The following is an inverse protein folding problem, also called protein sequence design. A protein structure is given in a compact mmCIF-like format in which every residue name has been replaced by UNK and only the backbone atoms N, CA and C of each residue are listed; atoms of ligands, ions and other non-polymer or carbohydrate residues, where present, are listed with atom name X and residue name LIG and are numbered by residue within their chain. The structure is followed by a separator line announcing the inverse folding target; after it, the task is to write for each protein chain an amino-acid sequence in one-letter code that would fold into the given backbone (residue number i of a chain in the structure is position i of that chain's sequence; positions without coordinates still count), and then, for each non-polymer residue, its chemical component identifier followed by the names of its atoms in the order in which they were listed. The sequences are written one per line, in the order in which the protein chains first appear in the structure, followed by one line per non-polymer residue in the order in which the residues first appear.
data_IF_002439625645
#
_entry.id   IF_002439625645
#
_cell.length_a   1.000
_cell.length_b   1.000
_cell.length_c   1.000
_cell.angle_alpha   90.00
_cell.angle_beta   90.00
_cell.angle_gamma   90.00
#
_symmetry.space_group_name_H-M   'P 1'
#
loop_
_entity.id
_entity.type
_entity.pdbx_description
1 polymer ?
#
# COMPACT_ATOMS: atom_id res chain seq x y z
N UNK A 1 -5.48 28.44 -25.72
CA UNK A 1 -5.29 27.07 -25.96
C UNK A 1 -4.86 26.68 -24.23
N UNK A 2 -5.70 26.04 -23.65
CA UNK A 2 -5.73 25.55 -22.40
C UNK A 2 -5.54 24.36 -22.43
N UNK A 3 -4.55 24.01 -21.89
CA UNK A 3 -4.09 22.25 -21.52
C UNK A 3 -5.18 21.90 -20.36
N UNK A 4 -5.06 20.38 -20.75
CA UNK A 4 -6.47 20.51 -19.76
C UNK A 4 -5.20 19.79 -18.82
N UNK A 5 -5.50 19.38 -17.20
CA UNK A 5 -4.88 19.31 -16.05
C UNK A 5 -4.54 17.21 -16.54
N UNK A 6 -5.70 17.07 -16.74
CA UNK A 6 -5.25 15.67 -17.24
C UNK A 6 -4.06 15.64 -17.67
N UNK A 7 -4.20 16.32 -19.37
CA UNK A 7 -2.94 16.57 -19.87
C UNK A 7 -1.43 16.53 -19.02
N UNK A 8 -1.43 17.63 -18.47
CA UNK A 8 -0.50 18.52 -17.78
C UNK A 8 -0.32 17.44 -16.66
N UNK A 9 -0.67 16.31 -15.95
CA UNK A 9 -0.23 15.43 -15.73
C UNK A 9 0.30 13.78 -16.04
N UNK A 10 -0.30 13.90 -17.60
CA UNK A 10 -0.40 13.03 -17.89
C UNK A 10 1.30 12.05 -17.61
N UNK A 11 2.45 12.94 -17.94
CA UNK A 11 3.66 12.08 -17.76
C UNK A 11 3.74 11.64 -16.56
N UNK A 12 3.48 12.34 -15.35
CA UNK A 12 3.32 11.51 -13.67
C UNK A 12 2.14 10.44 -13.63
N UNK A 13 1.51 10.53 -14.71
CA UNK A 13 0.53 9.15 -14.04
C UNK A 13 1.73 7.84 -15.48
N UNK A 14 1.74 8.51 -16.40
CA UNK A 14 2.23 7.50 -16.81
C UNK A 14 3.78 7.24 -16.09
N UNK A 15 4.47 7.62 -15.28
CA UNK A 15 5.61 7.48 -14.85
C UNK A 15 5.37 6.84 -13.43
N UNK A 16 3.90 6.86 -12.28
CA UNK A 16 3.44 6.30 -11.99
C UNK A 16 3.10 5.23 -12.01
N UNK A 17 2.41 4.91 -12.72
CA UNK A 17 2.04 3.27 -13.32
C UNK A 17 3.29 2.58 -13.47
N UNK A 18 4.20 2.98 -13.97
CA UNK A 18 5.32 2.11 -14.34
C UNK A 18 6.12 1.92 -13.07
N UNK A 19 6.13 3.19 -12.15
CA UNK A 19 7.08 3.30 -11.01
C UNK A 19 5.89 2.26 -10.28
N UNK A 20 4.75 1.84 -9.97
CA UNK A 20 3.82 0.56 -9.14
C UNK A 20 4.05 -0.32 -9.79
N UNK A 21 4.19 -0.68 -11.01
CA UNK A 21 4.32 -1.78 -11.40
C UNK A 21 5.86 -2.54 -11.22
N UNK A 22 6.75 -1.68 -11.11
CA UNK A 22 8.06 -2.15 -10.70
C UNK A 22 8.17 -2.25 -9.27
N UNK A 23 7.57 -1.38 -8.51
CA UNK A 23 7.38 -1.77 -7.09
C UNK A 23 6.97 -3.56 -6.76
N UNK A 24 5.77 -3.44 -7.20
CA UNK A 24 5.02 -4.78 -7.26
C UNK A 24 5.47 -6.08 -7.69
N UNK A 25 6.96 -6.09 -8.97
CA UNK A 25 7.25 -7.09 -9.15
C UNK A 25 8.26 -7.19 -8.33
N UNK A 26 9.34 -5.75 -7.54
CA UNK A 26 9.85 -6.02 -6.56
C UNK A 26 9.46 -6.83 -5.33
N UNK A 27 8.89 -6.48 -4.33
CA UNK A 27 7.88 -6.52 -3.24
C UNK A 27 7.57 -8.26 -3.35
N UNK A 28 7.00 -8.84 -4.78
CA UNK A 28 6.35 -9.89 -4.95
C UNK A 28 7.90 -10.89 -4.89
N UNK A 29 8.51 -10.76 -4.81
CA UNK A 29 9.95 -11.90 -5.16
C UNK A 29 10.66 -11.45 -3.66
N UNK A 30 10.40 -9.89 -2.93
CA UNK A 30 11.10 -10.17 -1.71
C UNK A 30 11.34 -11.47 -0.90
N UNK A 31 12.31 -11.62 -0.31
CA UNK A 31 12.12 -12.91 0.76
C UNK A 31 12.21 -12.10 2.19
N UNK A 32 11.20 -12.54 2.96
CA UNK A 32 11.07 -11.56 4.36
C UNK A 32 12.03 -11.35 4.84
N UNK A 33 13.15 -13.17 5.40
CA UNK A 33 13.99 -13.51 6.03
C UNK A 33 15.61 -12.71 5.74
N UNK A 34 15.86 -12.78 4.63
CA UNK A 34 16.96 -12.18 4.42
C UNK A 34 16.92 -11.31 2.57
N UNK A 35 15.89 -9.79 3.39
CA UNK A 35 15.84 -9.13 2.04
C UNK A 35 16.67 -8.48 1.26
N UNK A 36 16.71 -8.51 0.24
CA UNK A 36 18.24 -7.74 -0.61
C UNK A 36 18.29 -6.69 -0.75
N UNK A 37 19.16 -5.64 -0.43
CA UNK A 37 18.85 -4.81 -0.02
C UNK A 37 18.62 -3.91 -1.50
N UNK A 38 19.40 -4.84 -2.74
CA UNK A 38 18.83 -3.53 -3.72
C UNK A 38 17.49 -3.81 -4.04
N UNK A 39 16.58 -4.77 -3.72
CA UNK A 39 15.39 -4.92 -4.39
C UNK A 39 15.06 -3.62 -3.09
N UNK A 40 15.17 -3.80 -2.19
CA UNK A 40 14.31 -2.97 -1.40
C UNK A 40 14.20 -1.80 -1.13
N UNK A 41 15.90 -0.95 -2.18
CA UNK A 41 16.24 -0.15 -2.26
C UNK A 41 15.35 0.72 -3.50
N UNK A 42 15.23 -0.33 -4.09
CA UNK A 42 14.41 0.18 -5.44
C UNK A 42 13.01 0.48 -5.29
N UNK A 43 12.20 -0.17 -4.80
CA UNK A 43 11.03 -0.03 -4.14
C UNK A 43 10.73 1.21 -2.66
N UNK A 44 11.94 1.54 -2.17
CA UNK A 44 12.25 2.85 -1.61
C UNK A 44 12.18 3.57 -2.17
N UNK A 45 13.06 3.42 -3.89
CA UNK A 45 12.56 5.04 -4.40
C UNK A 45 11.78 5.17 -5.49
N UNK A 46 11.13 4.04 -5.70
CA UNK A 46 9.76 4.08 -6.55
C UNK A 46 8.81 4.83 -5.80
N UNK A 47 8.56 4.35 -4.40
CA UNK A 47 7.82 5.18 -3.45
C UNK A 47 8.13 6.48 -3.58
N UNK A 48 9.47 7.00 -3.40
CA UNK A 48 10.20 8.12 -3.06
C UNK A 48 9.78 9.18 -4.71
N UNK A 49 9.83 8.44 -5.79
CA UNK A 49 9.75 8.69 -6.70
C UNK A 49 8.20 9.18 -6.88
N UNK A 50 7.47 8.82 -6.59
CA UNK A 50 5.57 8.63 -6.61
C UNK A 50 5.39 9.64 -5.71
N UNK A 51 5.85 9.87 -4.27
CA UNK A 51 5.54 11.00 -3.32
C UNK A 51 5.95 12.68 -4.09
N UNK A 52 7.55 12.41 -4.80
CA UNK A 52 8.19 13.35 -5.06
C UNK A 52 7.63 14.19 -6.15
N UNK A 53 6.66 13.24 -7.04
CA UNK A 53 5.77 13.57 -7.90
C UNK A 53 4.34 14.35 -7.52
N UNK A 54 3.87 13.78 -6.76
CA UNK A 54 2.25 14.29 -6.70
C UNK A 54 2.37 15.31 -5.72
N UNK A 55 2.16 16.31 -6.59
CA UNK A 55 2.40 17.69 -6.40
C UNK A 55 1.00 17.98 -5.33
N UNK A 56 0.67 18.82 -4.69
CA UNK A 56 -0.07 19.54 -4.68
C UNK A 56 -1.60 19.05 -4.46
N UNK A 57 -1.74 18.50 -5.64
CA UNK A 57 -2.76 18.22 -6.37
C UNK A 57 -3.14 16.76 -5.64
N UNK A 58 -2.23 15.93 -5.53
CA UNK A 58 -2.96 14.47 -5.21
C UNK A 58 -2.44 13.84 -3.67
N UNK A 59 -3.19 14.90 -2.85
CA UNK A 59 -2.71 14.73 -1.50
C UNK A 59 -2.84 13.41 -1.01
N UNK A 60 -4.07 12.93 -1.54
CA UNK A 60 -3.76 11.19 -0.92
C UNK A 60 -3.14 10.47 -0.88
N UNK A 61 -2.97 10.87 -2.44
CA UNK A 61 -1.53 9.76 -3.25
C UNK A 61 -0.51 9.68 -2.18
N UNK A 62 -0.34 11.37 -2.15
CA UNK A 62 0.95 11.46 -1.45
C UNK A 62 1.27 11.01 0.05
N UNK A 63 -0.10 11.28 0.84
CA UNK A 63 0.14 10.66 2.19
C UNK A 63 0.07 9.52 2.41
N UNK A 64 -0.40 8.48 1.52
CA UNK A 64 -0.19 6.74 1.37
C UNK A 64 1.34 6.83 0.96
N UNK A 65 1.97 7.33 0.09
CA UNK A 65 3.12 7.08 -0.47
C UNK A 65 4.10 7.55 0.61
N UNK A 66 3.78 8.41 1.36
CA UNK A 66 4.70 8.71 2.81
C UNK A 66 4.86 8.26 3.44
N UNK A 67 3.95 7.80 3.96
CA UNK A 67 3.41 6.83 5.39
C UNK A 67 4.53 5.07 4.99
N UNK A 68 4.37 4.48 3.36
CA UNK A 68 5.02 3.75 2.74
C UNK A 68 5.89 4.04 2.64
N UNK A 69 6.57 4.70 2.22
CA UNK A 69 8.35 5.38 2.09
C UNK A 69 8.95 5.39 3.81
N UNK A 70 8.41 5.66 4.52
CA UNK A 70 8.97 5.70 6.20
C UNK A 70 9.28 4.57 6.35
N UNK A 71 8.26 3.57 6.14
CA UNK A 71 8.11 1.88 6.54
C UNK A 71 9.43 1.34 5.50
N UNK A 72 9.63 1.44 4.64
CA UNK A 72 10.13 1.10 3.57
C UNK A 72 12.12 1.52 3.77
N UNK A 73 11.76 2.84 4.54
CA UNK A 73 13.25 3.54 5.17
C UNK A 73 13.67 2.38 6.45
N UNK A 74 12.85 2.17 7.15
CA UNK A 74 13.24 1.54 8.22
C UNK A 74 13.60 0.06 7.90
N UNK A 75 12.80 -0.73 7.07
CA UNK A 75 13.27 -1.46 6.95
C UNK A 75 14.38 -1.67 6.35
N UNK A 76 15.00 -0.92 5.27
CA UNK A 76 16.18 -1.04 4.45
C UNK A 76 17.35 -0.28 5.03
N UNK A 77 17.29 0.26 6.29
CA UNK A 77 18.25 0.52 7.40
C UNK A 77 18.09 -0.52 8.29
N UNK A 78 17.44 -1.49 8.26
CA UNK A 78 17.82 -2.64 9.18
C UNK A 78 17.03 -2.59 10.30
N UNK A 79 16.12 -1.37 10.73
CA UNK A 79 15.48 -1.37 12.24
C UNK A 79 14.16 -1.64 12.25
N UNK A 80 13.49 -2.17 10.77
CA UNK A 80 12.49 -2.83 11.08
C UNK A 80 12.68 -4.49 10.56
N UNK A 81 11.63 -5.50 10.95
CA UNK A 81 12.13 -6.74 10.66
C UNK A 81 10.85 -7.00 9.59
N UNK A 82 11.43 -7.57 8.69
CA UNK A 82 10.55 -7.49 7.88
C UNK A 82 9.41 -9.24 8.05
N UNK A 83 8.38 -9.48 7.46
CA UNK A 83 7.89 -11.02 7.44
C UNK A 83 6.80 -10.66 6.60
N UNK A 84 6.03 -11.41 6.13
CA UNK A 84 5.14 -11.96 4.79
C UNK A 84 4.17 -11.37 5.15
N UNK A 85 3.19 -10.82 6.58
CA UNK A 85 2.42 -9.82 6.59
C UNK A 85 3.04 -8.65 6.70
N UNK A 86 4.20 -8.16 6.56
CA UNK A 86 4.25 -6.36 6.30
C UNK A 86 4.37 -6.55 4.91
N UNK A 87 5.22 -7.78 4.34
CA UNK A 87 5.31 -7.61 2.59
C UNK A 87 3.67 -7.76 2.38
N UNK A 88 2.71 -8.18 2.53
CA UNK A 88 1.38 -8.21 1.86
C UNK A 88 0.97 -6.92 2.27
N UNK A 89 1.25 -6.45 3.39
CA UNK A 89 0.72 -5.10 3.92
C UNK A 89 1.40 -3.71 2.52
N UNK A 90 2.63 -3.84 1.80
CA UNK A 90 3.03 -2.78 1.47
C UNK A 90 2.40 -3.65 -0.10
N UNK A 91 2.25 -4.90 -0.35
CA UNK A 91 1.42 -4.78 -1.79
C UNK A 91 -0.07 -4.66 -1.45
N UNK A 92 -0.58 -4.23 -0.71
CA UNK A 92 -2.00 -4.29 -0.41
C UNK A 92 -1.62 -2.75 -0.51
N UNK A 93 -0.90 -1.80 -0.30
CA UNK A 93 -0.53 -0.50 -0.19
C UNK A 93 -0.39 -0.01 -1.58
N UNK A 94 0.40 -0.93 -2.20
CA UNK A 94 0.56 -0.50 -3.96
C UNK A 94 -0.62 -0.60 -4.56
N UNK A 95 -1.89 -1.89 -4.37
CA UNK A 95 -2.74 -1.97 -5.20
C UNK A 95 -3.48 -0.52 -4.39
N UNK A 96 -3.84 -0.15 -3.53
CA UNK A 96 -4.40 1.03 -3.13
C UNK A 96 -3.81 2.22 -3.49
N UNK A 97 -2.26 2.47 -3.60
CA UNK A 97 -2.20 3.71 -4.68
C UNK A 97 -2.15 3.44 -6.00
N UNK A 98 -2.56 2.38 -6.32
CA UNK A 98 -2.88 2.23 -7.95
C UNK A 98 -4.51 2.87 -7.98
N UNK A 99 -5.14 2.57 -7.18
CA UNK A 99 -6.31 2.68 -7.26
C UNK A 99 -6.64 4.29 -7.06
N UNK A 100 -5.93 4.51 -5.95
CA UNK A 100 -5.97 6.45 -5.91
C UNK A 100 -5.43 7.27 -7.42
N UNK A 101 -4.54 6.47 -7.88
CA UNK A 101 -3.57 6.95 -9.05
C UNK A 101 -4.61 7.15 -10.23
N UNK A 102 -5.76 5.94 -10.24
CA UNK A 102 -6.69 5.72 -11.11
C UNK A 102 -7.56 6.29 -11.37
N UNK A 103 -8.29 6.71 -9.67
CA UNK A 103 -8.96 7.92 -9.34
C UNK A 103 -8.69 9.26 -10.15
N UNK A 104 -7.62 9.22 -9.60
CA UNK A 104 -7.27 10.94 -10.09
C UNK A 104 -7.27 10.80 -11.86
N UNK A 105 -6.74 10.30 -12.55
CA UNK A 105 -7.03 9.90 -13.93
C UNK A 105 -8.21 10.03 -14.27
N UNK A 106 -8.97 9.55 -13.90
CA UNK A 106 -10.36 10.10 -14.44
C UNK A 106 -11.08 11.27 -13.43
N UNK A 107 -10.24 12.62 -12.87
CA UNK A 107 -10.58 13.48 -12.04
C UNK A 107 -11.41 13.03 -11.25
N UNK A 108 -11.34 12.07 -10.19
CA UNK A 108 -12.34 11.79 -9.09
C UNK A 108 -11.52 11.48 -7.83
N UNK A 109 -12.41 11.95 -6.64
CA UNK A 109 -11.50 11.98 -5.39
C UNK A 109 -11.17 10.32 -5.13
N UNK A 110 -10.20 9.84 -4.92
CA UNK A 110 -9.74 8.39 -4.17
C UNK A 110 -10.78 8.14 -2.93
N UNK A 111 -11.16 6.67 -3.20
CA UNK A 111 -12.02 6.23 -2.05
C UNK A 111 -11.65 6.13 -0.73
N UNK A 112 -12.25 7.16 0.19
CA UNK A 112 -12.13 7.27 1.20
C UNK A 112 -11.61 6.09 2.75
N UNK A 113 -12.74 5.10 2.09
CA UNK A 113 -12.32 3.88 3.29
C UNK A 113 -11.10 3.40 3.17
N UNK A 114 -10.73 2.88 1.46
CA UNK A 114 -9.71 2.76 1.54
C UNK A 114 -8.13 3.45 1.83
N UNK A 115 -8.39 4.43 1.83
CA UNK A 115 -7.39 5.63 2.14
C UNK A 115 -7.19 5.72 3.71
N UNK A 116 -8.24 5.46 4.31
CA UNK A 116 -8.45 5.79 5.88
C UNK A 116 -7.87 4.33 6.74
N UNK A 117 -8.42 2.93 5.73
CA UNK A 117 -7.94 1.69 6.31
C UNK A 117 -6.65 1.82 6.15
N UNK A 118 -5.99 2.57 5.20
CA UNK A 118 -4.48 1.66 4.63
C UNK A 118 -3.74 2.51 5.37
N UNK A 119 -4.33 3.99 5.77
CA UNK A 119 -3.36 4.82 6.85
C UNK A 119 -3.00 4.46 7.94
N UNK A 120 -4.32 4.18 8.26
CA UNK A 120 -4.36 3.16 9.68
C UNK A 120 -3.29 1.93 9.85
N UNK A 121 -3.40 1.36 8.89
CA UNK A 121 -2.63 -0.12 9.20
C UNK A 121 -0.83 0.49 9.03
N UNK A 122 -0.57 1.23 8.30
CA UNK A 122 0.56 1.83 7.97
C UNK A 122 0.81 2.43 9.19
N UNK A 123 0.20 3.09 9.85
CA UNK A 123 0.71 4.03 11.27
C UNK A 123 0.66 3.04 12.51
N UNK A 124 0.07 2.16 12.01
CA UNK A 124 0.02 0.82 13.64
C UNK A 124 1.44 0.27 13.18
N UNK A 125 1.54 -0.19 12.39
CA UNK A 125 3.12 -0.53 11.76
C UNK A 125 4.13 0.38 12.33
N UNK A 126 3.78 1.31 12.12
CA UNK A 126 5.06 2.24 12.45
C UNK A 126 5.08 2.61 14.00
N UNK A 127 4.38 2.13 15.01
CA UNK A 127 4.16 2.13 15.95
C UNK A 127 4.79 0.49 16.37
N UNK A 128 4.31 -0.16 16.13
CA UNK A 128 4.57 -1.67 16.38
C UNK A 128 6.31 -2.09 16.11
N UNK A 129 7.13 -1.19 15.23
CA UNK A 129 8.31 -0.97 14.82
C UNK A 129 8.98 -0.27 15.76
N UNK A 130 8.59 0.89 16.29
CA UNK A 130 8.98 1.58 17.51
C UNK A 130 9.20 0.60 18.57
N UNK A 131 7.88 -0.13 19.05
CA UNK A 131 7.80 -0.84 20.28
C UNK A 131 7.03 -0.39 21.09
N UNK A 132 6.07 0.68 20.25
CA UNK A 132 5.28 1.51 21.40
C UNK A 132 3.97 0.76 21.64
N UNK A 133 3.13 0.18 20.48
CA UNK A 133 1.74 0.03 20.88
C UNK A 133 2.21 -1.57 20.12
N UNK A 134 2.66 -2.97 20.93
CA UNK A 134 3.06 -4.15 20.10
C UNK A 134 1.42 -5.03 19.83
N UNK A 135 0.57 -4.30 20.60
CA UNK A 135 -0.74 -5.20 20.17
C UNK A 135 -1.24 -4.73 19.15
N UNK A 136 -1.39 -3.51 18.87
CA UNK A 136 -2.56 -3.06 17.85
C UNK A 136 -2.52 -3.80 16.12
N UNK A 137 -1.37 -3.60 15.92
CA UNK A 137 -1.14 -4.45 14.75
C UNK A 137 -1.05 -5.93 14.24
N UNK A 138 -0.69 -6.32 15.68
CA UNK A 138 -0.54 -7.95 15.92
C UNK A 138 -2.48 -8.02 16.23
N UNK A 139 -3.14 -7.39 16.84
CA UNK A 139 -4.67 -7.33 16.38
C UNK A 139 -5.21 -7.28 15.43
N UNK A 140 -4.78 -6.56 14.56
CA UNK A 140 -5.61 -6.26 13.34
C UNK A 140 -4.57 -7.71 12.28
N UNK A 141 -3.31 -8.21 12.55
CA UNK A 141 -3.21 -9.54 11.55
C UNK A 141 -4.08 -10.70 12.16
N UNK A 142 -4.30 -10.57 13.78
CA UNK A 142 -5.16 -12.06 13.62
C UNK A 142 -6.48 -12.07 13.15
N UNK A 143 -6.94 -10.70 13.04
CA UNK A 143 -8.37 -10.24 12.92
C UNK A 143 -8.22 -10.90 10.92
N UNK A 144 -7.48 -10.15 10.53
CA UNK A 144 -7.29 -10.81 9.14
C UNK A 144 -6.90 -12.04 9.05
N UNK A 145 -6.21 -12.56 9.47
CA UNK A 145 -5.60 -14.34 9.42
C UNK A 145 -6.71 -15.29 9.95
N UNK A 146 -7.81 -14.98 11.40
CA UNK A 146 -8.83 -15.44 11.25
C UNK A 146 -10.00 -15.86 10.55
N UNK A 147 -10.07 -15.44 9.28
CA UNK A 147 -10.29 -14.91 8.62
C UNK A 147 -10.59 -16.54 7.50
N UNK A 148 -11.24 -17.23 7.73
CA UNK A 148 -11.17 -18.82 7.50
C UNK A 148 -9.97 -19.12 6.06
N UNK A 149 -9.90 -18.72 5.52
CA UNK A 149 -8.82 -18.18 5.21
C UNK A 149 -8.27 -18.84 4.40
N UNK A 150 -8.06 -18.68 5.10
CA UNK A 150 -6.97 -18.53 5.16
C UNK A 150 -6.22 -19.64 4.46
N UNK A 151 -5.99 -20.90 3.58
CA UNK A 151 -4.81 -20.66 2.70
C UNK A 151 -5.29 -20.18 1.11
N UNK A 152 -6.20 -19.97 1.08
CA UNK A 152 -6.78 -19.75 0.09
C UNK A 152 -6.63 -18.02 0.00
N UNK A 153 -6.68 -17.09 1.30
CA UNK A 153 -6.31 -15.83 1.21
C UNK A 153 -4.97 -15.87 1.33
N UNK A 154 -4.08 -16.56 1.79
CA UNK A 154 -2.61 -16.56 1.01
C UNK A 154 -2.38 -16.16 0.12
N UNK A 155 -3.32 -16.36 -1.57
CA UNK A 155 -2.76 -16.51 -2.55
C UNK A 155 -3.29 -15.13 -3.05
N UNK A 156 -4.19 -14.09 -2.40
CA UNK A 156 -4.88 -13.03 -2.33
C UNK A 156 -4.03 -12.28 -1.38
N UNK A 157 -4.22 -10.85 -1.30
CA UNK A 157 -3.91 -10.28 -0.95
C UNK A 157 -5.15 -9.92 0.42
N UNK A 158 -4.10 -9.67 1.04
CA UNK A 158 -5.44 -8.99 2.46
C UNK A 158 -6.35 -8.14 2.01
N UNK A 159 -5.74 -7.19 1.57
CA UNK A 159 -6.48 -5.87 0.70
C UNK A 159 -7.99 -6.27 -0.11
N UNK A 160 -7.67 -7.40 -1.58
CA UNK A 160 -8.48 -8.06 -2.60
C UNK A 160 -9.38 -7.72 -0.98
N UNK A 161 -9.78 -8.84 -0.31
CA UNK A 161 -10.83 -9.79 0.67
C UNK A 161 -11.59 -8.76 1.67
N UNK A 162 -10.55 -7.09 2.12
CA UNK A 162 -11.40 -6.26 2.60
C UNK A 162 -12.08 -5.57 1.65
N UNK A 163 -11.60 -5.05 0.32
CA UNK A 163 -12.10 -4.33 -0.41
C UNK A 163 -13.34 -4.83 -0.89
N UNK A 164 -12.99 -6.27 -1.14
CA UNK A 164 -14.58 -7.03 -1.38
C UNK A 164 -15.53 -6.79 -0.59
N UNK A 165 -15.48 -6.85 0.82
CA UNK A 165 -16.28 -7.24 2.01
C UNK A 165 -17.05 -5.70 1.76
N UNK A 166 -15.98 -4.48 2.25
CA UNK A 166 -16.41 -3.45 2.03
C UNK A 166 -17.77 -2.61 0.73
N UNK A 167 -17.27 -3.53 -0.52
CA UNK A 167 -17.75 -2.78 -1.69
C UNK A 167 -18.96 -4.05 -1.43
N UNK A 168 -19.62 -4.64 -1.15
CA UNK A 168 -20.30 -5.64 -0.81
C UNK A 168 -21.26 -4.88 0.06
N UNK A 169 -21.03 -4.05 0.80
CA UNK A 169 -21.36 -3.76 1.40
C UNK A 169 -21.45 -4.25 3.19
N UNK A 170 -21.16 -4.86 3.45
CA UNK A 170 -21.18 -5.62 3.63
C UNK A 170 -20.49 -6.42 3.92
N UNK A 171 -20.76 -6.13 4.04
CA UNK A 171 -20.59 -6.97 4.20
C UNK A 171 -20.26 -7.66 4.42
N UNK A 172 -20.92 -7.98 4.47
CA UNK A 172 -20.57 -8.89 4.31
C UNK A 172 -20.09 -9.84 3.80
N UNK A 173 -19.79 -9.58 3.95
CA UNK A 173 -19.16 -10.23 3.45
C UNK A 173 -18.57 -10.80 4.08
N UNK A 174 -18.87 -11.23 4.31
CA UNK A 174 -18.52 -11.88 4.43
C UNK A 174 -18.61 -13.00 4.02
N UNK A 175 -19.32 -13.24 3.43
CA UNK A 175 -19.54 -14.79 3.16
C UNK A 175 -18.71 -15.09 2.14
N UNK A 176 -18.42 -14.47 1.40
CA UNK A 176 -17.95 -14.37 0.95
C UNK A 176 -16.91 -15.28 1.24
N UNK A 177 -16.95 -15.29 1.43
CA UNK A 177 -16.20 -15.99 2.13
C UNK A 177 -15.80 -16.73 1.88
#
# INVERSE_FOLDING_TARGET
VSMDISDFYQTFFDEADELLADMEQHLLVLQPEAPDAEQLNAIFRAAHSIKGGXXXXFSVLQETTHLMENLLDEARRGEMQLNTDIINLFLETKDIMQEQLDAYKQSQEPDAASFDYICQALRQLALEAKGETPSAVTRLSVVAKSEPQDEQSRSQSPRRIILSRLKAGEVDLLEEE
#
